data_IF_021309053138
#
_entry.id   IF_021309053138
#
_cell.length_a   1.000
_cell.length_b   1.000
_cell.length_c   1.000
_cell.angle_alpha   90.00
_cell.angle_beta   90.00
_cell.angle_gamma   90.00
#
_symmetry.space_group_name_H-M   'P 1'
#
loop_
_entity.id
_entity.type
_entity.pdbx_description
1 polymer ?
#
# COMPACT_ATOMS: atom_id res chain seq x y z
N UNK A 1 -51.88 -19.11 -5.81
CA UNK A 1 -50.74 -18.40 -5.16
C UNK A 1 -51.48 -17.61 -4.55
N UNK A 2 -52.01 -17.69 -2.84
CA UNK A 2 -52.04 -16.63 -2.02
C UNK A 2 -51.34 -17.32 -0.36
N UNK A 3 -50.86 -18.04 -0.12
CA UNK A 3 -50.37 -18.95 0.95
C UNK A 3 -48.88 -18.84 1.61
N UNK A 4 -48.42 -17.82 0.49
CA UNK A 4 -46.92 -17.98 0.73
C UNK A 4 -46.62 -16.42 0.98
N UNK A 5 -47.17 -15.43 0.47
CA UNK A 5 -47.10 -13.99 0.87
C UNK A 5 -47.78 -14.11 2.24
N UNK A 6 -48.79 -14.65 2.47
CA UNK A 6 -49.40 -14.55 3.97
C UNK A 6 -48.60 -15.15 5.02
N UNK A 7 -47.80 -15.62 5.45
CA UNK A 7 -46.72 -16.30 6.06
C UNK A 7 -45.88 -15.77 6.66
N UNK A 8 -44.78 -14.78 5.48
CA UNK A 8 -43.66 -14.09 5.49
C UNK A 8 -44.33 -13.09 6.76
N UNK A 9 -45.38 -12.06 7.03
CA UNK A 9 -45.84 -11.38 7.60
C UNK A 9 -45.78 -11.19 9.26
N UNK A 10 -46.12 -12.58 9.76
CA UNK A 10 -46.03 -12.85 10.90
C UNK A 10 -44.66 -13.21 11.23
N UNK A 11 -43.59 -13.40 10.81
CA UNK A 11 -42.53 -14.10 11.60
C UNK A 11 -41.90 -12.68 11.83
N UNK A 12 -40.86 -13.07 13.10
CA UNK A 12 -40.34 -12.33 14.06
C UNK A 12 -38.91 -12.35 13.34
N UNK A 13 -38.06 -11.37 13.94
CA UNK A 13 -37.12 -10.91 13.32
C UNK A 13 -36.27 -12.21 13.42
N UNK A 14 -36.13 -12.83 14.85
CA UNK A 14 -35.22 -13.70 15.15
C UNK A 14 -35.61 -15.29 14.19
N UNK A 15 -36.91 -15.23 13.77
CA UNK A 15 -37.25 -16.04 12.62
C UNK A 15 -36.84 -16.15 11.36
N UNK A 16 -36.90 -15.11 10.91
CA UNK A 16 -36.36 -14.25 9.71
C UNK A 16 -34.50 -14.43 9.74
N UNK A 17 -33.98 -14.03 10.37
CA UNK A 17 -32.59 -14.77 10.88
C UNK A 17 -32.54 -15.89 10.54
N UNK A 18 -32.79 -17.00 11.02
CA UNK A 18 -32.71 -18.33 11.02
C UNK A 18 -33.22 -18.91 9.83
N UNK A 19 -34.20 -18.36 9.27
CA UNK A 19 -34.05 -18.79 7.50
C UNK A 19 -33.72 -18.07 7.00
N UNK A 20 -33.09 -17.31 7.10
CA UNK A 20 -31.59 -16.07 6.53
C UNK A 20 -30.42 -17.20 6.39
N UNK A 21 -30.01 -18.16 7.72
CA UNK A 21 -28.91 -18.56 8.13
C UNK A 21 -28.87 -19.90 6.82
N UNK A 22 -30.35 -20.82 7.05
CA UNK A 22 -30.75 -22.30 6.37
C UNK A 22 -31.00 -21.80 4.70
N UNK A 23 -30.96 -20.65 3.82
CA UNK A 23 -30.07 -20.03 2.80
C UNK A 23 -29.44 -19.87 2.48
N UNK A 24 -28.59 -19.31 3.38
CA UNK A 24 -27.22 -19.20 3.27
C UNK A 24 -26.21 -20.37 3.33
N UNK A 25 -26.77 -21.51 4.44
CA UNK A 25 -26.42 -23.16 4.41
C UNK A 25 -26.29 -23.84 2.69
N UNK A 26 -27.86 -23.60 2.19
CA UNK A 26 -28.03 -24.01 1.42
C UNK A 26 -27.34 -23.19 -0.05
N UNK A 27 -26.64 -22.05 0.09
CA UNK A 27 -25.68 -21.40 -0.77
C UNK A 27 -26.63 -20.42 -1.69
N UNK A 28 -27.97 -20.31 -1.12
CA UNK A 28 -28.99 -19.00 -2.07
C UNK A 28 -28.91 -18.04 -1.40
N UNK A 29 -27.92 -17.04 -1.77
CA UNK A 29 -27.56 -16.23 -1.36
C UNK A 29 -28.44 -14.79 -1.61
N UNK A 30 -29.18 -14.89 -2.38
CA UNK A 30 -29.99 -13.56 -2.98
C UNK A 30 -31.44 -13.83 -2.38
N UNK A 31 -31.47 -15.20 -1.77
CA UNK A 31 -32.84 -15.23 -1.22
C UNK A 31 -32.45 -15.23 0.54
N UNK A 32 -31.16 -15.40 0.90
CA UNK A 32 -30.88 -15.46 2.52
C UNK A 32 -30.96 -13.75 2.35
N UNK A 33 -30.06 -12.73 1.76
CA UNK A 33 -30.29 -11.22 1.67
C UNK A 33 -31.82 -10.66 1.65
N UNK A 34 -32.70 -11.18 1.04
CA UNK A 34 -34.48 -10.57 1.45
C UNK A 34 -34.47 -10.95 2.82
N UNK A 35 -34.27 -12.20 2.90
CA UNK A 35 -34.58 -12.47 4.82
C UNK A 35 -34.03 -11.78 5.39
N UNK A 36 -32.79 -11.52 5.83
CA UNK A 36 -31.78 -10.64 6.53
C UNK A 36 -32.87 -8.62 6.45
N UNK A 37 -33.06 -8.77 5.00
CA UNK A 37 -33.51 -7.15 4.95
C UNK A 37 -34.87 -6.99 5.28
N UNK A 38 -35.65 -8.06 5.50
CA UNK A 38 -36.99 -8.15 6.09
C UNK A 38 -37.00 -8.30 7.57
N UNK A 39 -36.00 -9.08 8.46
CA UNK A 39 -35.46 -8.65 9.84
C UNK A 39 -34.58 -7.18 9.99
N UNK A 40 -33.77 -6.91 9.29
CA UNK A 40 -33.71 -5.10 9.65
C UNK A 40 -34.58 -4.67 9.54
N UNK A 41 -35.52 -4.58 8.86
CA UNK A 41 -36.99 -3.91 8.38
C UNK A 41 -37.80 -4.02 9.89
N UNK A 42 -38.04 -5.09 10.25
CA UNK A 42 -38.91 -5.18 11.70
C UNK A 42 -37.53 -5.09 12.53
N UNK A 43 -36.47 -4.82 13.20
CA UNK A 43 -35.80 -4.57 14.03
C UNK A 43 -34.64 -3.84 13.57
N UNK A 44 -34.33 -2.56 13.19
CA UNK A 44 -32.48 -2.09 12.72
C UNK A 44 -31.63 -2.24 13.71
N UNK A 45 -32.29 -1.90 14.76
CA UNK A 45 -31.42 -1.81 15.72
C UNK A 45 -29.90 -3.46 16.25
N UNK A 46 -30.45 -4.09 15.12
CA UNK A 46 -29.24 -5.17 15.52
C UNK A 46 -28.35 -5.78 14.37
N UNK A 47 -26.78 -5.49 14.64
CA UNK A 47 -25.47 -5.24 13.87
C UNK A 47 -25.66 -6.43 12.82
N UNK A 48 -25.77 -7.67 14.00
CA UNK A 48 -25.81 -9.10 13.67
C UNK A 48 -26.27 -9.12 12.16
N UNK A 49 -27.51 -8.77 11.82
CA UNK A 49 -28.25 -8.79 10.21
C UNK A 49 -27.63 -8.04 9.54
N UNK A 50 -26.64 -7.27 9.89
CA UNK A 50 -26.45 -6.39 8.75
C UNK A 50 -24.40 -7.01 8.61
N UNK A 51 -23.97 -8.20 9.18
CA UNK A 51 -22.83 -8.39 8.83
C UNK A 51 -23.29 -9.69 8.42
N UNK A 52 -24.06 -10.35 8.38
CA UNK A 52 -24.58 -11.98 7.90
C UNK A 52 -25.21 -11.35 6.30
N UNK A 53 -25.79 -9.94 6.22
CA UNK A 53 -26.18 -9.77 4.88
C UNK A 53 -25.28 -9.29 4.29
N UNK A 54 -24.14 -8.97 5.07
CA UNK A 54 -22.36 -7.97 4.37
C UNK A 54 -22.38 -9.35 3.78
N UNK A 55 -22.04 -10.82 4.69
CA UNK A 55 -21.54 -11.98 4.68
C UNK A 55 -21.84 -12.51 2.82
N UNK A 56 -22.96 -12.59 3.01
CA UNK A 56 -23.78 -12.98 1.79
C UNK A 56 -23.62 -12.24 0.34
N UNK A 57 -23.75 -11.13 0.61
CA UNK A 57 -22.70 -9.67 -0.11
C UNK A 57 -21.57 -10.40 -1.13
N UNK A 58 -20.67 -10.42 -0.18
CA UNK A 58 -19.07 -10.82 0.01
C UNK A 58 -19.26 -11.96 -0.51
N UNK A 59 -20.03 -13.28 -0.78
CA UNK A 59 -19.96 -14.36 -1.01
C UNK A 59 -20.36 -14.36 -2.94
N UNK A 60 -21.25 -12.85 -3.15
CA UNK A 60 -21.78 -12.40 -4.22
C UNK A 60 -20.47 -11.18 -5.07
N UNK A 61 -19.61 -10.84 -4.12
CA UNK A 61 -18.61 -9.70 -4.48
C UNK A 61 -19.25 -8.46 -5.01
N UNK A 62 -20.48 -8.60 -4.21
CA UNK A 62 -20.92 -7.26 -4.22
C UNK A 62 -20.40 -6.14 -2.51
N UNK A 63 -19.20 -5.46 -3.43
CA UNK A 63 -18.28 -4.85 -2.48
C UNK A 63 -19.11 -3.63 -1.78
N UNK A 64 -19.47 -2.87 -2.57
CA UNK A 64 -19.58 -1.44 -2.09
C UNK A 64 -21.45 -1.67 -1.44
N UNK A 65 -22.08 -2.69 -1.38
CA UNK A 65 -22.82 -3.03 -0.38
C UNK A 65 -22.64 -3.87 1.00
N UNK A 66 -21.24 -4.98 0.98
CA UNK A 66 -20.83 -5.05 1.72
C UNK A 66 -20.46 -3.57 2.78
N UNK A 67 -19.49 -3.01 2.00
CA UNK A 67 -19.19 -1.37 2.66
C UNK A 67 -20.22 -1.22 3.52
N UNK A 68 -21.50 -0.79 2.92
CA UNK A 68 -22.73 -0.05 3.13
C UNK A 68 -23.01 -0.72 4.56
N UNK A 69 -22.97 -2.09 4.84
CA UNK A 69 -24.02 -2.77 5.64
C UNK A 69 -22.81 -3.14 6.82
N UNK A 70 -21.90 -3.24 6.49
CA UNK A 70 -20.13 -3.12 7.76
C UNK A 70 -20.64 -1.71 8.28
N UNK A 71 -20.82 -0.46 7.41
CA UNK A 71 -20.95 0.54 8.12
C UNK A 71 -21.85 0.48 9.40
N UNK A 72 -22.72 0.37 8.38
CA UNK A 72 -23.96 0.42 9.15
C UNK A 72 -24.32 -0.65 10.39
N UNK A 73 -23.56 -1.68 10.73
CA UNK A 73 -22.72 -2.45 11.83
C UNK A 73 -22.87 -1.99 12.75
N UNK A 74 -21.26 -1.13 12.48
CA UNK A 74 -20.07 -0.36 13.37
C UNK A 74 -20.55 0.61 13.96
N UNK A 75 -22.00 1.48 13.11
CA UNK A 75 -22.39 2.52 14.01
C UNK A 75 -23.42 2.10 14.95
N UNK A 76 -23.93 1.19 14.92
CA UNK A 76 -24.88 0.34 15.62
C UNK A 76 -23.79 -0.24 17.11
N UNK A 77 -23.30 -1.24 16.25
CA UNK A 77 -21.59 -1.72 17.46
C UNK A 77 -20.27 -2.08 16.71
N UNK A 78 -19.76 -0.80 17.41
CA UNK A 78 -18.39 -0.50 17.02
C UNK A 78 -17.13 -1.38 17.71
N UNK A 79 -17.75 -2.32 18.26
CA UNK A 79 -16.81 -3.46 18.99
C UNK A 79 -16.53 -4.47 18.03
N UNK A 80 -17.65 -4.68 16.76
CA UNK A 80 -18.09 -6.06 16.28
C UNK A 80 -17.33 -6.54 15.69
N UNK A 81 -16.05 -7.35 15.61
CA UNK A 81 -14.76 -8.01 14.98
C UNK A 81 -14.87 -7.96 13.95
N UNK A 82 -16.63 -9.08 13.44
CA UNK A 82 -16.58 -9.72 12.10
C UNK A 82 -16.85 -8.49 11.35
N UNK A 83 -18.02 -7.32 11.68
CA UNK A 83 -18.00 -6.11 10.58
C UNK A 83 -16.37 -5.37 10.25
N UNK A 84 -15.70 -5.07 10.88
CA UNK A 84 -14.58 -4.45 10.55
C UNK A 84 -13.74 -5.60 10.09
N UNK A 85 -13.90 -6.88 9.88
CA UNK A 85 -13.03 -7.89 8.96
C UNK A 85 -13.64 -7.65 7.64
N UNK A 86 -14.68 -7.78 7.89
CA UNK A 86 -15.75 -8.20 5.84
C UNK A 86 -15.69 -6.41 5.83
N UNK A 87 -15.66 -5.76 6.23
CA UNK A 87 -14.81 -4.01 6.32
C UNK A 87 -13.77 -4.43 5.64
N UNK A 88 -12.60 -4.18 6.19
CA UNK A 88 -11.40 -4.50 5.68
C UNK A 88 -11.05 -5.70 4.15
N UNK A 89 -12.13 -6.74 3.84
CA UNK A 89 -12.07 -7.65 2.73
C UNK A 89 -12.86 -6.88 1.57
N UNK A 90 -13.96 -6.45 2.05
CA UNK A 90 -14.32 -5.27 0.97
C UNK A 90 -13.16 -4.32 0.43
N UNK A 91 -12.73 -3.58 1.66
CA UNK A 91 -12.17 -2.48 1.08
C UNK A 91 -10.77 -3.07 0.14
N UNK A 92 -9.79 -4.00 0.62
CA UNK A 92 -8.76 -4.66 -0.31
C UNK A 92 -9.42 -5.22 -1.83
N UNK A 93 -10.15 -5.46 -1.90
CA UNK A 93 -10.95 -5.42 -3.32
C UNK A 93 -11.34 -4.53 -4.11
N UNK A 94 -11.72 -3.65 -3.28
CA UNK A 94 -11.98 -2.32 -4.06
C UNK A 94 -10.40 -1.10 -4.20
N UNK A 95 -9.72 -1.80 -3.90
CA UNK A 95 -8.15 -1.24 -3.61
C UNK A 95 -7.72 -0.10 -2.77
N UNK A 96 -9.05 0.32 -1.80
CA UNK A 96 -8.45 0.99 -0.82
C UNK A 96 -7.85 0.73 0.38
N UNK A 97 -6.57 0.49 0.21
CA UNK A 97 -5.58 0.03 1.15
C UNK A 97 -5.66 0.64 2.51
N UNK A 98 -5.14 1.78 2.90
CA UNK A 98 -5.01 2.56 4.11
C UNK A 98 -6.04 2.23 5.17
N UNK A 99 -7.51 2.50 4.19
CA UNK A 99 -8.84 2.26 5.32
C UNK A 99 -9.00 0.63 5.79
N UNK A 100 -8.63 -0.18 4.60
CA UNK A 100 -8.29 -1.36 4.94
C UNK A 100 -7.53 -1.96 6.01
N UNK A 101 -6.23 -1.23 5.88
CA UNK A 101 -5.24 -1.73 6.90
C UNK A 101 -5.81 -1.38 7.98
N UNK A 102 -6.28 -0.28 8.52
CA UNK A 102 -6.61 0.39 10.01
C UNK A 102 -7.81 -0.49 10.10
N UNK A 103 -8.72 -0.80 9.46
CA UNK A 103 -10.11 -1.50 10.10
C UNK A 103 -9.39 -3.22 10.02
N UNK A 104 -8.54 -3.88 9.48
CA UNK A 104 -8.17 -5.11 10.12
C UNK A 104 -7.03 -5.07 11.34
N UNK A 105 -6.34 -3.90 11.51
CA UNK A 105 -5.66 -4.07 12.98
C UNK A 105 -6.34 -3.34 13.47
N UNK A 106 -7.86 -3.07 13.53
CA UNK A 106 -9.16 -2.67 14.70
C UNK A 106 -9.44 -3.83 15.20
N UNK A 107 -10.06 -4.90 14.18
CA UNK A 107 -10.45 -6.13 14.10
C UNK A 107 -9.32 -6.88 15.14
N UNK A 108 -8.02 -6.93 14.60
CA UNK A 108 -7.17 -7.42 15.56
C UNK A 108 -7.03 -7.24 16.95
N UNK A 109 -7.08 -6.40 16.99
CA UNK A 109 -6.70 -5.55 18.81
C UNK A 109 -8.34 -5.67 19.37
N UNK A 110 -9.62 -5.96 18.43
CA UNK A 110 -10.81 -6.24 19.01
C UNK A 110 -10.80 -7.68 19.50
N UNK A 111 -9.88 -8.29 18.35
CA UNK A 111 -10.50 -10.13 18.50
C UNK A 111 -9.68 -10.18 20.05
N UNK A 112 -8.30 -9.58 20.19
CA UNK A 112 -7.31 -9.77 21.70
C UNK A 112 -8.29 -9.39 22.48
N UNK A 113 -9.25 -7.66 22.67
CA UNK A 113 -9.45 -7.76 23.97
C UNK A 113 -11.02 -8.89 24.05
N UNK A 114 -11.33 -9.80 22.86
CA UNK A 114 -12.58 -10.32 23.26
C UNK A 114 -11.94 -11.88 23.74
N UNK A 115 -10.47 -11.85 23.60
CA UNK A 115 -9.74 -13.36 23.63
C UNK A 115 -10.20 -14.19 22.56
N UNK A 116 -10.83 -13.95 21.51
CA UNK A 116 -11.31 -14.73 20.46
C UNK A 116 -9.94 -14.78 19.37
N UNK A 117 -9.50 -16.16 19.33
CA UNK A 117 -8.30 -16.60 18.98
C UNK A 117 -8.52 -16.86 17.21
N UNK A 118 -8.29 -15.36 16.18
CA UNK A 118 -8.39 -15.56 14.52
C UNK A 118 -6.83 -16.45 14.26
N UNK A 119 -6.28 -16.94 14.93
CA UNK A 119 -4.55 -17.11 14.19
C UNK A 119 -4.16 -16.27 13.91
N UNK A 120 -3.26 -16.45 12.81
CA UNK A 120 -2.45 -15.43 11.75
C UNK A 120 -3.42 -15.17 10.32
N UNK A 121 -4.80 -15.54 10.37
CA UNK A 121 -6.01 -15.04 9.35
C UNK A 121 -5.70 -13.74 9.39
N UNK A 122 -6.11 -12.97 10.19
CA UNK A 122 -6.25 -11.67 10.09
C UNK A 122 -4.78 -10.64 9.82
N UNK A 123 -3.69 -11.39 10.53
CA UNK A 123 -2.72 -10.93 10.28
C UNK A 123 -1.84 -11.05 8.74
N UNK A 124 -2.25 -12.25 8.05
CA UNK A 124 -2.24 -12.68 6.63
C UNK A 124 -2.49 -11.30 6.06
N UNK A 125 -3.93 -10.82 6.26
CA UNK A 125 -4.47 -10.17 5.71
C UNK A 125 -3.79 -8.81 5.38
N UNK A 126 -3.33 -8.16 6.16
CA UNK A 126 -2.75 -7.10 6.45
C UNK A 126 -1.61 -7.13 6.32
N UNK A 127 -0.30 -7.92 5.71
CA UNK A 127 0.64 -8.42 4.99
C UNK A 127 -0.15 -8.24 3.57
N UNK A 128 -0.96 -8.86 3.17
CA UNK A 128 -1.53 -9.07 1.54
C UNK A 128 -1.42 -7.40 1.24
N UNK A 129 -2.61 -6.83 2.64
CA UNK A 129 -2.69 -5.31 1.79
C UNK A 129 -1.57 -4.10 1.69
N UNK A 130 -0.89 -4.54 2.64
CA UNK A 130 0.01 -3.38 2.83
C UNK A 130 1.38 -3.91 1.44
N UNK A 131 1.56 -5.14 0.75
CA UNK A 131 2.17 -5.61 -0.05
C UNK A 131 1.04 -4.97 -1.48
N UNK A 132 0.22 -5.05 -1.50
CA UNK A 132 -0.91 -4.43 -2.74
C UNK A 132 -0.79 -3.30 -2.75
N UNK A 133 -1.22 -2.46 -1.32
CA UNK A 133 -0.61 -0.82 -1.21
C UNK A 133 1.21 -0.48 -1.98
N UNK A 134 1.71 -1.21 -1.71
CA UNK A 134 3.20 -1.08 -1.76
C UNK A 134 3.31 -1.24 -3.41
N UNK A 135 2.60 -2.02 -4.30
CA UNK A 135 2.97 -2.34 -5.64
C UNK A 135 2.03 -1.34 -6.16
N UNK A 136 0.73 -1.18 -5.79
CA UNK A 136 0.18 -0.11 -6.47
C UNK A 136 0.96 1.71 -6.19
N UNK A 137 1.58 1.99 -5.34
CA UNK A 137 1.92 2.97 -5.02
C UNK A 137 3.53 2.91 -5.85
N UNK A 138 4.34 2.15 -6.02
CA UNK A 138 5.31 1.74 -7.17
C UNK A 138 5.26 1.67 -8.63
N UNK A 139 3.89 1.39 -8.55
CA UNK A 139 3.11 1.33 -10.51
C UNK A 139 3.25 2.74 -10.46
N UNK A 140 2.39 3.57 -9.57
CA UNK A 140 2.40 4.90 -9.65
C UNK A 140 3.78 5.65 -10.16
N UNK A 141 4.66 5.45 -9.19
CA UNK A 141 5.83 6.06 -9.03
C UNK A 141 6.84 5.61 -10.25
N UNK A 142 6.71 4.52 -10.81
CA UNK A 142 7.06 3.79 -12.09
C UNK A 142 6.34 4.55 -13.17
N UNK A 143 5.33 4.54 -13.67
CA UNK A 143 4.58 5.49 -14.45
C UNK A 143 5.26 7.39 -14.29
N UNK A 144 5.03 7.56 -13.31
CA UNK A 144 5.27 9.20 -13.20
C UNK A 144 7.04 9.46 -13.50
N UNK A 145 7.65 8.18 -13.39
CA UNK A 145 8.97 8.17 -13.71
C UNK A 145 9.18 8.41 -15.28
N UNK A 146 8.53 7.19 -15.72
CA UNK A 146 8.49 6.89 -17.40
C UNK A 146 8.11 8.09 -17.86
N UNK A 147 7.28 8.83 -17.20
CA UNK A 147 6.62 10.19 -17.90
C UNK A 147 7.35 11.18 -18.14
N UNK A 148 8.20 11.62 -17.23
CA UNK A 148 9.38 12.54 -16.92
C UNK A 148 10.58 12.12 -17.62
N UNK A 149 11.13 10.84 -17.58
CA UNK A 149 12.20 10.61 -18.88
C UNK A 149 11.56 10.42 -20.14
N UNK A 150 10.67 10.39 -20.44
CA UNK A 150 9.36 11.28 -21.65
C UNK A 150 9.97 12.17 -22.15
N UNK A 151 9.38 12.73 -20.91
CA UNK A 151 8.89 14.84 -20.91
C UNK A 151 10.46 14.89 -21.60
N UNK A 152 11.77 14.94 -20.53
CA UNK A 152 12.63 15.41 -20.67
C UNK A 152 13.68 14.96 -21.77
N UNK A 153 13.54 13.97 -22.33
CA UNK A 153 13.69 13.56 -24.24
C UNK A 153 13.53 14.28 -24.87
N UNK A 154 11.90 14.72 -25.10
CA UNK A 154 11.24 15.21 -25.69
C UNK A 154 11.72 16.80 -25.74
N UNK A 155 12.23 17.53 -24.67
CA UNK A 155 13.09 18.82 -24.51
C UNK A 155 14.04 19.25 -25.09
N UNK A 156 14.86 17.62 -24.80
CA UNK A 156 16.34 17.75 -25.52
C UNK A 156 16.31 17.63 -26.76
N UNK A 157 15.60 16.78 -27.68
CA UNK A 157 14.93 16.92 -28.89
C UNK A 157 14.74 17.98 -29.52
N UNK A 158 13.53 18.51 -28.99
CA UNK A 158 13.26 19.96 -29.42
C UNK A 158 13.94 20.81 -29.31
N UNK A 159 15.17 21.44 -27.98
CA UNK A 159 15.78 21.85 -27.58
C UNK A 159 16.88 21.69 -29.34
N UNK A 160 17.69 20.61 -29.59
CA UNK A 160 18.55 19.96 -30.29
C UNK A 160 18.50 20.40 -31.45
N UNK A 161 16.58 20.10 -32.40
CA UNK A 161 16.28 20.84 -33.53
C UNK A 161 15.96 22.58 -33.50
N UNK A 162 15.48 23.16 -32.91
CA UNK A 162 15.48 24.66 -32.51
C UNK A 162 16.79 24.91 -33.02
N UNK A 163 18.21 24.73 -32.11
CA UNK A 163 19.80 25.04 -32.17
C UNK A 163 19.89 24.84 -33.73
N UNK A 164 19.30 23.30 -33.99
CA UNK A 164 19.94 23.12 -35.79
C UNK A 164 18.85 23.98 -36.62
N UNK A 165 18.26 24.54 -36.31
CA UNK A 165 17.08 25.72 -37.66
C UNK A 165 17.82 26.96 -37.13
N UNK A 166 18.33 27.15 -35.92
CA UNK A 166 19.35 28.44 -35.72
C UNK A 166 20.63 28.65 -36.97
N UNK A 167 21.27 27.19 -36.45
CA UNK A 167 22.54 27.24 -37.39
C UNK A 167 22.14 27.44 -38.48
N UNK A 168 21.17 26.36 -39.55
CA UNK A 168 20.92 26.78 -40.87
C UNK A 168 20.23 28.37 -41.06
N UNK A 169 19.79 28.84 -40.73
CA UNK A 169 19.34 30.61 -40.86
C UNK A 169 20.33 31.34 -40.98
N UNK A 170 21.71 30.90 -40.22
CA UNK A 170 23.00 31.98 -39.77
C UNK A 170 23.58 30.74 -40.87
N UNK A 171 23.66 29.98 -41.54
CA UNK A 171 24.85 29.12 -42.61
C UNK A 171 23.64 29.95 -44.27
N UNK A 172 22.65 30.73 -44.32
CA UNK A 172 21.74 30.80 -45.38
C UNK A 172 22.09 32.50 -45.71
N UNK A 173 23.53 32.74 -45.36
CA UNK A 173 23.03 34.61 -45.80
C UNK A 173 24.68 34.43 -46.60
N UNK A 174 24.90 33.02 -46.86
CA UNK A 174 25.73 32.94 -48.17
C UNK A 174 25.16 32.16 -49.37
N UNK A 175 24.66 32.88 -50.15
CA UNK A 175 24.30 32.13 -51.49
C UNK A 175 24.17 31.01 -52.05
N UNK A 176 23.95 30.00 -52.06
CA UNK A 176 22.89 29.44 -53.31
C UNK A 176 22.62 27.85 -53.30
N UNK A 177 21.34 27.47 -53.73
CA UNK A 177 21.12 26.56 -54.69
C UNK A 177 21.38 25.40 -54.00
N UNK A 178 20.73 24.14 -53.51
CA UNK A 178 20.52 22.91 -53.77
C UNK A 178 19.68 22.08 -52.49
N UNK A 179 18.53 21.55 -53.04
CA UNK A 179 17.33 20.42 -53.16
C UNK A 179 18.03 19.65 -51.33
N UNK A 180 17.60 20.30 -50.33
CA UNK A 180 17.47 18.72 -49.03
C UNK A 180 16.27 18.61 -48.39
N UNK A 181 15.44 17.53 -48.27
CA UNK A 181 14.60 16.95 -47.89
C UNK A 181 14.62 16.97 -46.15
N UNK A 182 13.80 17.00 -45.34
CA UNK A 182 13.73 16.89 -44.52
C UNK A 182 13.73 15.29 -43.84
N UNK A 183 15.00 14.95 -43.26
CA UNK A 183 15.07 13.52 -42.78
C UNK A 183 14.44 13.14 -41.61
N UNK A 184 12.78 12.68 -41.59
CA UNK A 184 12.08 12.31 -40.67
C UNK A 184 12.78 10.81 -39.99
N UNK A 185 13.92 11.40 -39.37
CA UNK A 185 13.84 10.09 -38.49
C UNK A 185 13.54 10.17 -36.98
N UNK A 186 11.97 9.73 -37.23
CA UNK A 186 11.79 8.63 -36.43
C UNK A 186 12.05 7.60 -36.67
N UNK A 187 12.82 7.15 -35.40
CA UNK A 187 13.45 6.09 -34.76
C UNK A 187 12.52 4.87 -34.26
N UNK A 188 11.57 4.41 -34.52
CA UNK A 188 10.69 3.63 -34.04
C UNK A 188 11.82 2.22 -33.02
N UNK A 189 12.78 2.04 -33.11
CA UNK A 189 13.78 0.70 -32.39
C UNK A 189 13.61 1.75 -31.16
N UNK A 190 13.84 2.34 -30.53
CA UNK A 190 13.82 2.98 -29.19
C UNK A 190 12.48 3.25 -28.44
N UNK A 191 11.48 3.58 -28.99
CA UNK A 191 10.39 3.22 -28.22
C UNK A 191 9.85 1.91 -28.42
N UNK A 192 10.12 0.72 -28.95
CA UNK A 192 9.64 -0.54 -29.04
C UNK A 192 10.43 -1.22 -27.77
N UNK A 193 11.44 -0.42 -27.05
CA UNK A 193 12.36 -1.13 -26.11
C UNK A 193 12.01 -0.65 -24.62
N UNK A 194 11.39 0.58 -24.76
CA UNK A 194 10.08 1.23 -23.89
C UNK A 194 8.92 0.29 -23.49
N UNK A 195 8.14 0.03 -24.82
CA UNK A 195 7.03 -0.10 -24.88
C UNK A 195 7.54 -1.82 -24.67
N UNK A 196 8.65 -2.64 -24.82
CA UNK A 196 8.74 -4.29 -24.47
C UNK A 196 8.49 -4.24 -23.15
N UNK A 197 9.28 -3.20 -22.38
CA UNK A 197 9.32 -3.33 -20.91
C UNK A 197 8.04 -2.77 -20.18
N UNK A 198 7.39 -1.98 -20.66
CA UNK A 198 5.66 -1.75 -20.46
C UNK A 198 5.24 -3.28 -20.80
N UNK A 199 5.03 -3.86 -21.57
CA UNK A 199 4.36 -4.97 -22.32
C UNK A 199 4.55 -6.21 -21.05
N UNK A 200 6.23 -6.58 -20.84
CA UNK A 200 6.49 -7.44 -19.53
C UNK A 200 6.27 -7.02 -18.51
N UNK A 201 6.11 -5.67 -17.97
CA UNK A 201 5.83 -5.28 -16.94
C UNK A 201 4.15 -5.93 -16.61
N UNK A 202 3.15 -5.00 -17.95
CA UNK A 202 1.97 -5.54 -17.67
C UNK A 202 1.05 -6.94 -17.53
N UNK A 203 2.45 -7.82 -18.09
CA UNK A 203 1.94 -9.43 -18.20
C UNK A 203 2.53 -9.85 -16.91
N UNK A 204 3.43 -9.25 -16.17
CA UNK A 204 3.76 -9.70 -14.72
C UNK A 204 2.13 -9.18 -13.78
N UNK A 205 1.88 -8.17 -13.81
CA UNK A 205 0.74 -7.69 -13.01
C UNK A 205 -0.17 -8.54 -13.53
N UNK A 206 -0.59 -8.91 -14.50
CA UNK A 206 -1.96 -9.90 -14.87
C UNK A 206 -1.96 -11.35 -14.06
N UNK A 207 -1.20 -11.74 -14.06
CA UNK A 207 -0.57 -13.47 -13.70
C UNK A 207 -0.59 -12.78 -12.30
N UNK A 208 0.14 -11.83 -11.18
CA UNK A 208 -0.14 -11.77 -10.07
C UNK A 208 -1.38 -11.48 -9.43
N UNK A 209 -2.34 -10.61 -10.36
CA UNK A 209 -3.83 -10.15 -9.92
C UNK A 209 -4.53 -11.45 -10.24
N UNK A 210 -4.37 -12.57 -10.56
CA UNK A 210 -5.07 -13.50 -10.87
C UNK A 210 -4.72 -14.92 -9.97
N UNK A 211 -4.21 -14.44 -8.86
CA UNK A 211 -4.21 -15.31 -7.04
C UNK A 211 -5.68 -15.81 -6.76
N UNK A 212 -5.76 -17.31 -6.82
CA UNK A 212 -7.45 -17.30 -6.12
C UNK A 212 -7.58 -16.38 -4.69
N UNK A 213 -8.96 -16.52 -4.82
CA UNK A 213 -9.64 -15.37 -3.79
C UNK A 213 -8.81 -16.23 -2.30
N UNK A 214 -8.28 -15.51 -1.13
CA UNK A 214 -7.75 -15.56 -0.44
C UNK A 214 -8.60 -16.73 0.63
N UNK A 215 -8.31 -17.45 1.30
CA UNK A 215 -9.49 -18.64 2.56
C UNK A 215 -10.24 -17.17 3.01
N UNK A 216 -11.01 -17.68 3.36
CA UNK A 216 -12.05 -16.87 4.30
C UNK A 216 -11.75 -17.57 5.47
N UNK A 217 -10.92 -17.06 6.75
CA UNK A 217 -11.03 -17.60 7.66
C UNK A 217 -12.62 -18.43 8.59
N UNK A 218 -12.50 -19.04 9.14
CA UNK A 218 -13.37 -20.26 9.35
C UNK A 218 -14.30 -19.67 10.21
N UNK A 219 -14.89 -17.90 10.09
CA UNK A 219 -16.12 -17.49 9.84
C UNK A 219 -16.98 -18.06 9.92
N UNK A 220 -17.04 -18.74 8.74
CA UNK A 220 -18.65 -19.60 8.30
C UNK A 220 -18.99 -20.75 8.69
N UNK A 221 -18.55 -21.60 9.63
CA UNK A 221 -19.34 -22.65 9.91
C UNK A 221 -19.70 -23.32 11.88
N UNK A 222 -18.83 -22.86 12.53
CA UNK A 222 -18.83 -23.24 13.74
C UNK A 222 -19.70 -22.11 14.78
N UNK A 223 -19.35 -20.49 14.43
CA UNK A 223 -19.75 -19.47 15.19
C UNK A 223 -21.15 -19.18 15.32
N UNK A 224 -21.98 -19.00 14.36
CA UNK A 224 -22.90 -18.40 13.81
C UNK A 224 -24.25 -19.04 15.12
N UNK A 225 -23.30 -20.60 15.93
CA UNK A 225 -24.66 -20.57 16.41
C UNK A 225 -24.78 -20.06 18.49
N UNK A 226 -22.85 -19.53 18.43
CA UNK A 226 -22.76 -19.01 19.35
C UNK A 226 -23.64 -17.72 19.52
N UNK A 227 -24.09 -17.22 18.98
CA UNK A 227 -24.56 -15.65 18.64
C UNK A 227 -25.82 -15.95 18.90
N UNK A 228 -26.55 -17.29 18.96
CA UNK A 228 -28.01 -17.24 19.82
C UNK A 228 -28.68 -17.74 21.08
N UNK A 229 -27.70 -17.37 21.57
CA UNK A 229 -27.46 -17.43 23.25
C UNK A 229 -27.42 -15.95 24.08
N UNK A 230 -26.17 -15.53 23.43
CA UNK A 230 -26.54 -13.91 24.45
C UNK A 230 -27.32 -12.58 23.53
N UNK A 231 -28.39 -13.07 23.02
CA UNK A 231 -29.53 -11.89 22.84
C UNK A 231 -30.75 -11.99 23.76
N UNK A 232 -30.58 -13.03 24.54
CA UNK A 232 -31.75 -12.97 25.74
C UNK A 232 -31.07 -12.64 27.17
N UNK A 233 -30.27 -11.99 27.37
CA UNK A 233 -29.90 -11.07 28.86
C UNK A 233 -29.45 -9.58 28.96
N UNK A 234 -30.26 -8.87 27.92
CA UNK A 234 -29.84 -7.34 28.10
C UNK A 234 -31.11 -6.95 28.36
N UNK A 235 -32.19 -6.97 29.20
CA UNK A 235 -33.05 -6.17 29.83
C UNK A 235 -32.48 -5.85 31.07
N UNK A 236 -32.73 -4.58 31.28
CA UNK A 236 -32.35 -3.82 33.03
C UNK A 236 -31.31 -3.87 33.52
N UNK A 237 -30.75 -2.28 32.95
CA UNK A 237 -30.44 -1.96 34.40
C UNK A 237 -30.04 -1.06 33.85
N UNK A 238 -31.13 0.73 34.22
CA UNK A 238 -30.94 2.13 34.56
C UNK A 238 -29.96 2.82 35.36
N UNK A 239 -29.08 3.06 35.16
CA UNK A 239 -27.86 3.62 35.79
C UNK A 239 -27.54 4.65 35.73
N UNK A 240 -27.62 5.90 36.08
CA UNK A 240 -27.89 7.35 35.64
C UNK A 240 -26.26 7.74 36.13
N UNK A 241 -25.58 8.46 35.60
CA UNK A 241 -23.97 9.22 35.82
C UNK A 241 -23.30 9.22 34.57
N UNK A 242 -23.55 10.89 34.08
CA UNK A 242 -23.03 12.13 34.38
C UNK A 242 -21.71 12.10 33.88
N UNK A 243 -20.93 12.69 33.42
CA UNK A 243 -19.79 13.75 33.58
C UNK A 243 -19.47 14.53 32.58
N UNK A 244 -19.72 15.58 32.29
CA UNK A 244 -19.21 16.54 31.23
C UNK A 244 -17.61 16.83 30.88
N UNK A 245 -17.42 16.90 29.56
CA UNK A 245 -16.30 17.94 29.29
C UNK A 245 -16.45 18.20 27.47
N UNK A 246 -16.86 19.12 27.27
CA UNK A 246 -16.59 20.56 26.51
C UNK A 246 -15.50 20.09 25.06
N UNK A 247 -16.30 20.81 24.30
CA UNK A 247 -16.44 21.10 22.87
C UNK A 247 -15.23 22.79 23.21
N UNK A 248 -14.01 22.95 22.70
CA UNK A 248 -13.52 24.24 22.13
C UNK A 248 -12.99 23.94 20.90
N UNK A 249 -13.89 25.04 19.83
CA UNK A 249 -13.17 25.11 18.56
C UNK A 249 -12.64 26.52 18.46
N UNK A 250 -11.95 26.59 17.80
CA UNK A 250 -11.37 27.86 17.18
C UNK A 250 -10.48 27.67 16.10
N UNK A 251 -11.49 28.79 15.18
CA UNK A 251 -10.53 29.02 13.62
C UNK A 251 -9.47 29.73 13.17
N UNK A 252 -8.36 29.54 12.20
CA UNK A 252 -7.64 30.22 11.45
C UNK A 252 -6.36 31.10 11.81
N UNK A 253 -5.77 31.19 10.52
CA UNK A 253 -4.74 30.84 10.31
C UNK A 253 -3.27 32.23 10.08
N UNK A 254 -2.34 32.34 10.25
CA UNK A 254 -1.26 33.18 9.22
C UNK A 254 0.17 32.68 8.83
N UNK A 255 1.03 32.46 7.81
CA UNK A 255 1.39 33.67 6.86
C UNK A 255 3.15 33.39 8.00
N UNK A 256 3.87 33.58 6.20
CA UNK A 256 5.42 33.48 6.86
C UNK A 256 5.54 35.19 6.90
N UNK A 257 7.20 35.34 7.33
CA UNK A 257 7.88 36.67 6.76
C UNK A 257 9.26 36.19 5.70
N UNK A 258 9.37 36.47 5.01
CA UNK A 258 10.61 37.28 4.33
C UNK A 258 11.14 38.19 4.80
N UNK A 259 12.66 38.30 5.45
CA UNK A 259 14.15 39.28 5.74
C UNK A 259 15.20 39.79 4.98
N UNK A 260 14.67 40.85 4.34
CA UNK A 260 15.91 41.46 3.64
C UNK A 260 16.53 42.63 4.55
N UNK A 261 18.01 42.16 4.41
CA UNK A 261 18.96 43.33 4.05
C UNK A 261 19.20 44.50 5.45
N UNK A 262 20.74 45.26 4.95
CA UNK A 262 21.49 46.07 5.80
C UNK A 262 22.25 45.28 7.07
N UNK A 263 23.38 46.21 7.12
CA UNK A 263 24.52 47.11 6.60
C UNK A 263 25.91 47.61 7.21
N UNK A 264 27.04 47.55 6.63
CA UNK A 264 27.95 48.43 7.09
C UNK A 264 29.55 47.67 6.97
N UNK A 265 30.24 47.83 5.92
CA UNK A 265 31.00 49.10 5.56
C UNK A 265 32.29 48.95 6.78
N UNK A 266 33.49 48.75 6.57
CA UNK A 266 34.55 49.61 6.87
C UNK A 266 35.50 49.56 5.39
N UNK A 267 35.83 50.52 5.39
CA UNK A 267 37.18 51.00 3.98
C UNK A 267 38.84 51.02 4.72
N UNK A 268 39.69 50.75 4.12
CA UNK A 268 40.90 51.55 3.82
C UNK A 268 41.53 50.62 2.76
N UNK A 269 42.39 50.51 2.42
CA UNK A 269 43.07 52.20 1.60
C UNK A 269 44.42 51.25 0.70
N UNK A 270 44.58 51.69 -0.46
CA UNK A 270 45.40 52.30 -1.83
C UNK A 270 46.79 51.20 -1.77
N UNK A 271 47.00 50.65 -3.13
CA UNK A 271 47.94 50.93 -3.61
C UNK A 271 47.83 50.96 -5.29
N UNK A 272 48.18 51.36 -5.94
CA UNK A 272 48.27 51.12 -8.06
C UNK A 272 49.49 51.22 -7.85
N UNK A 273 49.68 49.84 -9.12
CA UNK A 273 50.38 49.80 -10.38
C UNK A 273 50.30 49.10 -11.41
N UNK A 274 50.72 49.53 -12.66
CA UNK A 274 49.40 49.09 -13.68
C UNK A 274 49.90 47.88 -14.46
N UNK A 275 49.03 47.51 -15.67
CA UNK A 275 49.23 46.82 -16.71
C UNK A 275 48.40 45.87 -17.27
N UNK A 276 48.51 45.76 -18.74
CA UNK A 276 47.87 44.84 -19.46
C UNK A 276 46.16 44.98 -19.03
N UNK A 277 45.46 45.76 -20.14
CA UNK A 277 44.46 45.35 -20.96
C UNK A 277 44.28 44.62 -21.68
N UNK A 278 44.06 43.08 -21.60
CA UNK A 278 44.08 42.16 -22.30
C UNK A 278 42.67 41.55 -22.68
N UNK A 279 41.54 42.23 -23.12
CA UNK A 279 40.22 41.70 -23.03
C UNK A 279 40.53 40.52 -24.08
N UNK A 280 40.33 38.96 -23.16
CA UNK A 280 40.57 37.79 -23.69
C UNK A 280 38.72 38.11 -24.35
N UNK A 281 38.69 38.26 -25.07
CA UNK A 281 37.40 38.11 -26.06
C UNK A 281 37.36 36.16 -26.33
N UNK A 282 36.86 35.68 -25.52
CA UNK A 282 36.56 34.47 -25.39
C UNK A 282 35.27 34.31 -26.33
N UNK A 283 35.54 34.28 -27.64
CA UNK A 283 34.93 33.70 -28.57
C UNK A 283 33.54 32.69 -28.21
N UNK A 284 32.67 33.03 -27.49
CA UNK A 284 31.58 31.44 -27.67
C UNK A 284 32.44 30.67 -28.67
N UNK A 285 32.01 29.36 -28.57
CA UNK A 285 31.98 28.52 -29.48
C UNK A 285 31.21 28.49 -30.78
N UNK A 286 31.57 28.94 -31.60
CA UNK A 286 30.67 28.87 -32.94
C UNK A 286 30.21 27.34 -33.09
N UNK A 287 29.09 27.58 -32.55
CA UNK A 287 27.52 26.79 -32.49
C UNK A 287 27.30 26.02 -33.98
N UNK A 288 28.31 24.76 -34.30
CA UNK A 288 28.14 24.23 -35.55
C UNK A 288 26.67 23.19 -35.38
N UNK A 289 26.50 22.81 -36.24
CA UNK A 289 25.59 21.60 -36.33
C UNK A 289 25.74 20.69 -35.50
N UNK A 290 27.05 20.14 -35.69
CA UNK A 290 27.64 18.82 -35.48
C UNK A 290 27.69 18.86 -33.60
N UNK A 291 28.37 20.32 -33.06
CA UNK A 291 28.57 20.39 -31.77
C UNK A 291 26.97 20.58 -31.26
N UNK A 292 25.74 20.95 -32.12
CA UNK A 292 24.67 20.60 -31.59
C UNK A 292 24.28 19.38 -31.25
N UNK A 293 24.40 18.73 -32.32
CA UNK A 293 23.73 17.02 -32.37
C UNK A 293 24.39 16.90 -31.22
N UNK A 294 25.82 16.77 -31.51
CA UNK A 294 26.78 15.66 -30.09
C UNK A 294 26.07 16.07 -28.34
N UNK A 295 26.27 17.41 -29.13
CA UNK A 295 25.66 18.19 -27.73
C UNK A 295 24.44 17.53 -26.44
N UNK A 296 23.69 17.34 -27.43
CA UNK A 296 22.07 16.44 -27.30
C UNK A 296 22.37 15.26 -27.50
N UNK A 297 23.08 14.48 -27.69
CA UNK A 297 23.34 13.39 -27.29
C UNK A 297 24.07 12.74 -25.87
N UNK A 298 24.88 13.55 -25.98
CA UNK A 298 25.65 13.48 -25.00
C UNK A 298 23.97 13.67 -23.65
N UNK A 299 23.51 14.78 -23.83
CA UNK A 299 22.58 15.07 -22.78
C UNK A 299 21.76 13.77 -22.64
N UNK A 300 21.22 13.13 -23.77
CA UNK A 300 20.63 12.03 -23.56
C UNK A 300 20.57 10.60 -23.21
N UNK A 301 22.58 10.73 -23.48
CA UNK A 301 23.37 9.57 -22.50
C UNK A 301 23.22 9.70 -21.00
N UNK A 302 23.70 11.08 -20.64
CA UNK A 302 23.92 11.65 -19.24
C UNK A 302 22.20 11.04 -18.18
N UNK A 303 20.64 11.70 -19.55
CA UNK A 303 20.07 11.52 -18.63
C UNK A 303 19.38 9.87 -18.95
N UNK A 304 19.71 9.23 -19.40
CA UNK A 304 19.60 7.72 -19.57
C UNK A 304 19.97 7.06 -18.56
N UNK A 305 21.43 7.23 -18.55
CA UNK A 305 22.54 6.96 -17.21
C UNK A 305 22.22 7.07 -16.11
N UNK A 306 21.22 8.61 -15.83
CA UNK A 306 20.41 8.37 -14.43
C UNK A 306 19.22 7.63 -13.92
N UNK A 307 18.19 7.44 -15.57
CA UNK A 307 17.37 6.38 -14.82
C UNK A 307 17.83 5.36 -14.64
N UNK A 308 18.91 4.65 -15.51
CA UNK A 308 18.84 3.22 -15.15
C UNK A 308 19.95 3.19 -13.69
N UNK A 309 20.52 4.52 -13.17
CA UNK A 309 20.84 3.93 -11.29
C UNK A 309 19.67 3.85 -10.83
N UNK A 310 18.76 4.98 -11.18
CA UNK A 310 17.61 4.33 -10.54
C UNK A 310 16.51 2.85 -10.52
N UNK A 311 16.48 2.16 -11.30
CA UNK A 311 16.49 1.11 -11.81
C UNK A 311 17.55 0.20 -11.33
N UNK A 312 18.52 -0.31 -11.05
CA UNK A 312 19.44 -0.09 -10.38
C UNK A 312 19.26 -0.62 -9.29
N UNK A 313 19.08 0.79 -8.34
CA UNK A 313 18.91 0.62 -6.69
C UNK A 313 17.73 0.00 -6.87
N UNK A 314 16.64 -0.09 -7.73
CA UNK A 314 15.29 -0.60 -7.44
C UNK A 314 15.41 -2.38 -7.33
N UNK A 315 16.49 -2.93 -8.14
CA UNK A 315 16.69 -4.22 -8.49
C UNK A 315 17.72 -4.79 -6.99
N UNK A 316 18.60 -3.97 -6.36
CA UNK A 316 19.31 -4.15 -5.52
C UNK A 316 18.04 -4.46 -3.86
N UNK A 317 17.36 -4.58 -3.61
CA UNK A 317 16.45 -5.39 -2.68
C UNK A 317 16.84 -6.13 -1.63
N UNK A 318 17.80 -6.34 -0.59
CA UNK A 318 18.35 -6.81 0.34
C UNK A 318 18.34 -6.58 1.20
N UNK A 319 17.41 -7.35 2.14
CA UNK A 319 17.24 -7.68 3.29
C UNK A 319 18.84 -7.46 4.09
N UNK A 320 18.90 -7.20 5.22
CA UNK A 320 20.21 -7.74 5.89
C UNK A 320 19.77 -8.78 6.83
N UNK A 321 21.24 -10.18 6.64
CA UNK A 321 20.58 -11.22 7.73
C UNK A 321 20.79 -10.96 8.92
N UNK A 322 21.27 -10.32 9.72
CA UNK A 322 20.20 -9.76 11.08
C UNK A 322 19.15 -9.53 11.16
N UNK A 323 18.36 -9.66 10.54
CA UNK A 323 16.68 -9.18 10.23
C UNK A 323 15.75 -10.72 10.08
N UNK A 324 16.77 -11.35 9.40
CA UNK A 324 16.29 -12.62 9.03
C UNK A 324 16.58 -13.54 10.12
N UNK A 325 15.68 -14.73 9.79
CA UNK A 325 15.49 -15.95 10.94
C UNK A 325 16.58 -17.20 10.86
N UNK A 326 17.17 -17.49 11.71
CA UNK A 326 18.30 -18.61 11.25
C UNK A 326 17.65 -20.03 10.85
N UNK A 327 16.23 -19.95 10.92
CA UNK A 327 15.72 -21.49 10.46
C UNK A 327 14.72 -21.15 9.04
N UNK A 328 14.11 -20.48 9.12
CA UNK A 328 13.41 -20.11 7.80
C UNK A 328 13.90 -18.77 7.02
N UNK A 329 15.08 -17.83 6.78
CA UNK A 329 15.90 -17.15 6.25
C UNK A 329 14.82 -16.45 6.01
N UNK A 330 13.34 -16.15 6.50
CA UNK A 330 12.39 -15.00 6.10
C UNK A 330 13.04 -13.96 6.82
N UNK A 331 12.46 -12.84 7.14
CA UNK A 331 12.43 -11.94 8.02
C UNK A 331 11.38 -11.84 9.61
N UNK A 332 12.51 -11.42 10.54
CA UNK A 332 11.72 -12.26 11.83
C UNK A 332 10.58 -11.33 11.99
N UNK A 333 9.22 -12.95 12.21
CA UNK A 333 8.04 -11.84 12.63
C UNK A 333 7.58 -11.09 14.17
N UNK A 334 7.79 -12.79 14.79
CA UNK A 334 7.89 -12.67 16.25
C UNK A 334 9.46 -12.81 16.95
N UNK A 335 10.25 -12.17 17.34
CA UNK A 335 11.60 -12.66 17.25
C UNK A 335 11.74 -12.87 19.08
N UNK A 336 12.05 -13.94 19.25
CA UNK A 336 13.17 -14.43 20.47
C UNK A 336 13.94 -15.14 20.61
N UNK A 337 14.74 -14.39 21.60
CA UNK A 337 15.85 -14.76 21.83
C UNK A 337 16.38 -16.05 22.73
N UNK A 338 17.18 -16.33 22.23
CA UNK A 338 17.49 -17.77 23.71
C UNK A 338 18.70 -17.41 24.33
N UNK A 339 18.80 -18.38 25.62
CA UNK A 339 19.90 -17.94 26.74
C UNK A 339 21.64 -17.44 25.85
N UNK A 340 21.69 -18.04 24.70
CA UNK A 340 22.67 -18.60 24.00
C UNK A 340 23.75 -17.32 23.02
N UNK A 341 22.08 -16.02 23.40
CA UNK A 341 21.99 -15.33 22.58
C UNK A 341 21.74 -14.97 21.03
N UNK A 342 21.25 -16.18 20.58
CA UNK A 342 20.80 -16.07 18.99
C UNK A 342 19.22 -16.07 19.27
N UNK A 343 19.15 -15.18 18.25
CA UNK A 343 17.73 -14.97 17.96
C UNK A 343 16.60 -15.49 16.60
N UNK A 344 15.92 -16.05 16.94
CA UNK A 344 15.03 -17.18 15.99
C UNK A 344 13.65 -16.00 16.04
N UNK A 345 12.83 -16.44 14.99
CA UNK A 345 11.67 -16.34 14.69
C UNK A 345 10.64 -17.60 15.78
N UNK A 346 9.59 -17.23 16.60
CA UNK A 346 9.36 -17.97 17.96
C UNK A 346 8.65 -18.99 17.02
N UNK A 347 8.02 -19.01 15.57
CA UNK A 347 7.25 -20.26 15.21
C UNK A 347 8.23 -21.53 14.85
N UNK A 348 9.21 -20.50 14.02
CA UNK A 348 10.33 -21.67 13.76
C UNK A 348 10.99 -22.48 14.75
N UNK A 349 11.26 -21.90 15.77
CA UNK A 349 12.52 -22.52 17.08
C UNK A 349 11.36 -23.32 17.69
N UNK A 350 9.86 -22.84 18.27
CA UNK A 350 8.88 -23.83 18.62
C UNK A 350 8.78 -25.27 17.88
N UNK A 351 8.29 -24.70 16.70
CA UNK A 351 8.34 -26.62 15.80
C UNK A 351 9.68 -27.21 16.16
N UNK A 352 11.20 -26.16 15.77
CA UNK A 352 11.95 -26.97 16.15
C UNK A 352 12.42 -27.95 17.20
N UNK A 353 11.76 -27.41 18.40
CA UNK A 353 11.87 -27.84 20.13
C UNK A 353 11.29 -28.80 19.92
N UNK A 354 9.73 -28.78 19.32
CA UNK A 354 8.79 -30.18 19.23
C UNK A 354 9.20 -31.26 18.40
N UNK A 355 9.99 -30.65 16.71
CA UNK A 355 9.46 -32.12 16.30
C UNK A 355 11.25 -32.72 16.04
N UNK A 356 12.22 -31.50 16.69
CA UNK A 356 13.40 -32.03 15.99
C UNK A 356 14.28 -32.62 17.69
N UNK A 357 14.04 -31.50 18.34
CA UNK A 357 14.54 -31.69 19.78
C UNK A 357 14.55 -30.42 20.82
N UNK A 358 14.51 -30.89 22.25
CA UNK A 358 15.08 -29.88 23.05
C UNK A 358 16.34 -29.37 23.08
N UNK A 359 16.67 -28.44 21.61
CA UNK A 359 18.16 -27.94 21.75
C UNK A 359 18.15 -26.98 20.86
N UNK A 360 19.12 -25.80 21.10
CA UNK A 360 19.56 -24.62 20.06
C UNK A 360 19.75 -25.27 18.95
N UNK A 361 18.85 -24.70 17.72
CA UNK A 361 19.66 -25.43 16.61
C UNK A 361 21.12 -25.11 16.03
N UNK A 362 21.43 -24.01 16.54
CA UNK A 362 23.20 -23.26 16.47
C UNK A 362 24.18 -23.95 17.25
N UNK A 363 23.96 -23.75 18.33
CA UNK A 363 24.74 -23.86 19.37
C UNK A 363 24.66 -25.29 20.20
N UNK A 364 23.55 -25.64 19.74
CA UNK A 364 23.55 -27.46 20.33
C UNK A 364 23.54 -27.38 21.78
N UNK A 365 23.23 -26.09 22.48
CA UNK A 365 22.85 -26.04 23.93
C UNK A 365 21.50 -26.69 24.62
N UNK A 366 21.30 -27.36 25.70
CA UNK A 366 20.06 -27.63 26.12
C UNK A 366 19.04 -26.48 26.14
N UNK A 367 17.50 -26.76 25.32
CA UNK A 367 16.93 -25.22 24.67
C UNK A 367 15.43 -25.88 25.27
N UNK A 368 14.53 -25.17 25.96
CA UNK A 368 13.44 -25.39 26.28
C UNK A 368 12.73 -24.69 26.40
N UNK A 369 10.89 -24.54 25.91
CA UNK A 369 10.56 -23.41 25.44
C UNK A 369 10.03 -22.14 26.47
N UNK A 370 10.00 -22.55 27.45
CA UNK A 370 10.18 -21.52 28.47
C UNK A 370 11.22 -20.17 29.02
N UNK A 371 12.60 -20.68 28.40
CA UNK A 371 13.85 -20.20 28.24
C UNK A 371 13.94 -18.91 26.91
N UNK A 372 12.37 -19.38 26.12
CA UNK A 372 12.54 -18.50 24.81
C UNK A 372 12.11 -16.80 25.06
N UNK A 373 12.99 -15.79 25.44
CA UNK A 373 12.63 -14.82 25.74
C UNK A 373 12.09 -13.71 24.52
N UNK A 374 11.28 -13.11 24.55
CA UNK A 374 10.58 -11.85 23.26
C UNK A 374 11.80 -10.62 22.98
N UNK A 375 12.27 -10.83 22.14
CA UNK A 375 13.50 -9.62 21.53
C UNK A 375 12.43 -8.28 20.99
N UNK A 376 11.76 -7.62 22.20
CA UNK A 376 11.19 -6.66 22.11
C UNK A 376 12.00 -5.51 20.92
N UNK A 377 13.38 -5.51 21.16
CA UNK A 377 14.30 -4.20 20.38
C UNK A 377 14.71 -5.15 19.09
N UNK A 378 14.03 -6.64 18.79
CA UNK A 378 14.53 -7.01 17.35
C UNK A 378 13.05 -6.32 16.70
N UNK A 379 12.35 -6.66 17.14
CA UNK A 379 10.90 -6.46 16.90
C UNK A 379 10.58 -5.35 16.12
N UNK A 380 11.21 -4.01 17.37
CA UNK A 380 11.07 -2.71 17.00
C UNK A 380 11.71 -2.19 15.74
N UNK A 381 13.23 -3.06 15.89
CA UNK A 381 14.07 -2.81 14.28
C UNK A 381 13.29 -3.44 13.32
N UNK A 382 12.79 -4.32 12.74
CA UNK A 382 11.93 -4.99 12.20
C UNK A 382 10.92 -4.48 12.15
N UNK A 383 9.76 -3.85 12.97
CA UNK A 383 8.94 -2.97 12.57
C UNK A 383 9.50 -1.32 11.61
N UNK A 384 10.46 -0.65 12.07
CA UNK A 384 10.83 0.31 11.42
C UNK A 384 11.57 0.08 10.23
N UNK A 385 12.36 -1.07 9.86
CA UNK A 385 13.13 -1.96 8.84
C UNK A 385 11.93 -1.95 7.42
N UNK A 386 10.69 -2.47 7.90
CA UNK A 386 9.58 -2.56 6.84
C UNK A 386 8.90 -1.27 7.00
N UNK A 387 8.96 -0.79 7.75
CA UNK A 387 8.27 0.88 7.34
C UNK A 387 8.85 1.62 6.54
N UNK A 388 10.11 1.48 6.38
CA UNK A 388 10.97 1.95 5.25
C UNK A 388 10.89 1.32 4.17
N UNK A 389 11.08 0.15 4.37
CA UNK A 389 10.97 -1.28 3.40
C UNK A 389 9.97 -1.88 3.19
N UNK A 390 9.06 -1.01 2.66
CA UNK A 390 7.64 -1.99 2.63
C UNK A 390 7.66 -3.52 1.77
N UNK A 391 8.60 -3.01 0.08
CA UNK A 391 9.15 -4.13 -0.78
C UNK A 391 9.14 -5.29 -0.02
N UNK A 392 10.24 -5.55 1.01
CA UNK A 392 10.63 -6.40 1.96
C UNK A 392 9.45 -7.31 2.56
N UNK A 393 7.94 -7.07 2.71
CA UNK A 393 7.08 -7.88 3.27
C UNK A 393 6.92 -9.38 2.81
N UNK A 394 8.08 -9.48 1.41
CA UNK A 394 7.99 -10.78 0.57
C UNK A 394 9.22 -11.57 0.50
N UNK A 395 9.83 -10.55 1.43
CA UNK A 395 11.24 -11.59 1.47
C UNK A 395 11.14 -12.67 2.58
#
# INVERSE_FOLDING_TARGET
LPRFTVYIFNMNDIELKNKGNKYFAARKYDEAVRCYSEAISKKPGVSIYYTNRALCHLKTRRYDSVCQDCRAALEIDPVQVKAHFFLGQALLESQCYDECIRHFQRAQDLAKEQKVNYGDDIAALIRVARKRRFNLLEDARITQEIELQSYLNRLILEDRDRLLASCSRQGAGVKNTGSHRPLSHNNPSKNQLHQSQHAQHELLLDKENRQPLLPHPSFSDEQQEQDSAESSDLEGRDGSGGCSAKLVTDHHPLSSPAEHSSGGSVRDGLTAAPGAAAAANLAEPLLTPDIVVKRAEDYQMDLNTMFAKLDDRRRRREVPDYLCGKISFDILRDPVVTPSGITYDRKDIEEHLQRVGHFDPITRTNLAVDKLVPNLAMKEVVAAFLEENEWALDY
#
